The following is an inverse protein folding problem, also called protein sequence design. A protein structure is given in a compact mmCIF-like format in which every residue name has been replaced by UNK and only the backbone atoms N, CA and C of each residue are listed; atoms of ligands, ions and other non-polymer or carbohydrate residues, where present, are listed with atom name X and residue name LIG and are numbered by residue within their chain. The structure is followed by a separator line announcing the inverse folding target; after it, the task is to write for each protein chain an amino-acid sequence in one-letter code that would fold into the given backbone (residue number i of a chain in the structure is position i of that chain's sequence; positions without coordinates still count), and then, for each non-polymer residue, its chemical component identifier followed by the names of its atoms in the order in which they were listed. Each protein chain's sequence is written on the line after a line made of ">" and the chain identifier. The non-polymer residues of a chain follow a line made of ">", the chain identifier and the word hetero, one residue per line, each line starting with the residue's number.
data_IF_292041357858
#
_entry.id   IF_292041357858
#
_cell.length_a   1.000
_cell.length_b   1.000
_cell.length_c   1.000
_cell.angle_alpha   90.00
_cell.angle_beta   90.00
_cell.angle_gamma   90.00
#
_symmetry.space_group_name_H-M   'P 1'
#
loop_
_entity.id
_entity.type
_entity.pdbx_description
1 polymer ?
#
# COMPACT_ATOMS: atom_id res chain seq x y z
N UNK A 1 -13.81 0.43 -19.63
CA UNK A 1 -14.23 0.56 -18.58
C UNK A 1 -13.57 -0.70 -17.42
N UNK A 2 -12.83 0.00 -16.66
CA UNK A 2 -12.24 -1.34 -15.39
C UNK A 2 -13.28 -1.59 -15.17
N UNK A 3 -13.65 -3.24 -14.51
CA UNK A 3 -14.68 -3.86 -13.84
C UNK A 3 -15.05 -3.31 -12.70
N UNK A 4 -14.34 -2.80 -11.81
CA UNK A 4 -14.49 -1.85 -10.73
C UNK A 4 -13.98 -0.35 -10.78
N UNK A 5 -15.68 -0.02 -10.53
CA UNK A 5 -15.49 1.96 -10.19
C UNK A 5 -14.13 2.47 -9.06
N UNK A 6 -15.03 1.48 -8.04
CA UNK A 6 -14.06 1.81 -6.78
C UNK A 6 -12.61 1.27 -6.39
N UNK A 7 -11.82 2.35 -6.29
CA UNK A 7 -10.36 2.19 -5.82
C UNK A 7 -10.42 2.02 -4.73
N UNK A 8 -9.33 1.25 -4.34
CA UNK A 8 -8.84 0.87 -2.75
C UNK A 8 -7.38 1.12 -2.92
N UNK A 9 -7.57 1.72 -1.28
CA UNK A 9 -5.98 2.42 -1.12
C UNK A 9 -5.44 2.06 0.11
N UNK A 10 -4.21 1.29 -0.04
CA UNK A 10 -4.04 0.83 1.44
C UNK A 10 -2.78 1.63 2.05
N UNK A 11 -2.77 2.30 2.93
CA UNK A 11 -2.00 2.65 3.83
C UNK A 11 -0.12 2.08 4.25
N UNK A 12 0.70 1.90 3.60
CA UNK A 12 1.70 1.11 4.26
C UNK A 12 2.93 2.21 5.06
N UNK A 13 3.04 0.75 6.11
CA UNK A 13 3.48 1.49 7.15
C UNK A 13 4.75 -0.29 7.45
N UNK A 14 4.68 -0.26 8.74
CA UNK A 14 5.51 -1.20 9.85
C UNK A 14 4.81 -3.12 9.59
N UNK A 15 3.64 -2.56 9.42
CA UNK A 15 2.95 -3.70 9.29
C UNK A 15 2.88 -4.37 7.96
N UNK A 16 3.49 -3.57 7.32
CA UNK A 16 3.55 -4.20 5.58
C UNK A 16 5.00 -3.62 4.77
N UNK A 17 6.28 -4.33 5.34
CA UNK A 17 7.15 -3.84 5.36
C UNK A 17 8.19 -5.04 4.52
N UNK A 18 7.29 -5.75 4.29
CA UNK A 18 8.10 -7.17 3.67
C UNK A 18 7.59 -6.91 2.04
N UNK A 19 8.48 -7.29 0.59
CA UNK A 19 8.08 -7.58 -0.23
C UNK A 19 6.50 -8.59 -0.58
N UNK A 20 6.73 -9.85 0.19
CA UNK A 20 5.77 -10.90 0.49
C UNK A 20 4.31 -9.99 0.69
N UNK A 21 4.15 -9.35 1.52
CA UNK A 21 3.15 -8.53 2.36
C UNK A 21 2.38 -7.71 0.88
N UNK A 22 3.45 -6.68 0.12
CA UNK A 22 2.84 -5.77 -0.53
C UNK A 22 2.23 -6.77 -1.96
N UNK A 23 2.94 -8.39 -2.05
CA UNK A 23 2.58 -8.75 -3.41
C UNK A 23 1.45 -9.27 -2.86
N UNK A 24 1.12 -9.98 -1.86
CA UNK A 24 -0.36 -9.82 -1.39
C UNK A 24 -1.69 -8.80 -1.68
N UNK A 25 -0.97 -7.90 -0.86
CA UNK A 25 -1.86 -6.80 -0.99
C UNK A 25 -2.51 -6.66 -2.56
N UNK A 26 -0.99 -6.76 -3.46
CA UNK A 26 -1.64 -6.22 -4.56
C UNK A 26 -2.44 -7.33 -5.67
N UNK A 27 -2.15 -8.73 -5.32
CA UNK A 27 -3.37 -9.95 -5.77
C UNK A 27 -4.30 -9.52 -5.09
N UNK A 28 -4.64 -9.15 -3.45
CA UNK A 28 -6.09 -8.81 -3.17
C UNK A 28 -6.84 -7.83 -3.76
N UNK A 29 -6.49 -6.94 -4.55
CA UNK A 29 -6.59 -5.43 -5.52
C UNK A 29 -6.73 -4.33 -5.22
N UNK A 30 -5.73 -3.83 -4.59
CA UNK A 30 -5.12 -2.60 -3.86
C UNK A 30 -4.65 -2.05 -4.94
N UNK A 31 -4.84 -0.50 -5.61
CA UNK A 31 -5.17 -0.06 -6.46
C UNK A 31 -3.63 1.36 -6.24
N UNK A 32 -3.77 1.62 -5.26
CA UNK A 32 -2.81 2.68 -4.25
C UNK A 32 -2.45 2.56 -3.39
N UNK A 33 -1.16 2.58 -3.28
CA UNK A 33 -0.17 2.48 -1.70
C UNK A 33 0.00 4.18 -1.44
N UNK A 34 -0.51 4.22 -0.30
CA UNK A 34 -0.12 5.68 0.77
C UNK A 34 0.73 5.52 1.87
N UNK A 35 1.90 6.37 1.37
CA UNK A 35 3.05 6.26 2.25
C UNK A 35 2.58 7.80 3.00
N UNK A 36 2.69 7.55 4.55
CA UNK A 36 2.06 8.09 5.71
C UNK A 36 3.20 8.60 6.10
N UNK A 37 3.87 9.59 5.54
CA UNK A 37 5.29 10.87 6.17
C UNK A 37 4.74 11.33 7.37
N UNK A 38 4.10 11.65 8.37
CA UNK A 38 3.47 12.12 9.08
C UNK A 38 4.95 12.06 10.53
N UNK A 39 5.10 10.49 10.51
CA UNK A 39 5.71 9.92 11.51
C UNK A 39 7.01 9.34 11.13
N UNK A 40 7.23 10.06 9.68
CA UNK A 40 8.52 8.65 9.35
C UNK A 40 9.25 9.47 9.23
N UNK A 41 11.01 9.14 10.04
CA UNK A 41 12.23 9.59 10.31
C UNK A 41 12.65 9.18 8.63
N UNK A 42 13.43 10.04 8.04
CA UNK A 42 13.78 9.95 6.24
C UNK A 42 14.70 8.82 6.29
N UNK A 43 15.16 7.99 7.06
CA UNK A 43 15.71 6.64 7.21
C UNK A 43 14.91 5.29 6.51
N UNK A 44 13.59 5.41 6.31
CA UNK A 44 12.42 4.42 6.33
C UNK A 44 11.97 4.64 5.15
N UNK A 45 12.32 5.49 4.13
CA UNK A 45 11.48 6.13 2.92
C UNK A 45 12.45 5.54 1.88
#
# INVERSE_FOLDING_TARGET
>A
MPSKKTKIIATIGPSVNSEEKVERLIKAGVNVFRFNFSHGNYEEH
#
